data_IF_492745165681
#
_entry.id   IF_492745165681
#
_cell.length_a   1.000
_cell.length_b   1.000
_cell.length_c   1.000
_cell.angle_alpha   90.00
_cell.angle_beta   90.00
_cell.angle_gamma   90.00
#
_symmetry.space_group_name_H-M   'P 1'
#
loop_
_entity.id
_entity.type
_entity.pdbx_description
1 polymer ?
#
# COMPACT_ATOMS: atom_id res chain seq x y z
N UNK A 1 -11.05 -12.21 38.02
CA UNK A 1 -9.94 -12.07 38.61
C UNK A 1 -9.50 -12.67 36.85
N UNK A 2 -10.11 -14.41 36.67
CA UNK A 2 -9.84 -14.87 35.34
C UNK A 2 -10.44 -13.84 34.65
N UNK A 3 -11.20 -13.24 34.79
CA UNK A 3 -11.58 -12.25 33.43
C UNK A 3 -10.70 -11.42 32.64
N UNK A 4 -9.99 -11.14 33.57
CA UNK A 4 -8.82 -10.30 33.19
C UNK A 4 -7.99 -10.73 32.31
N UNK A 5 -7.75 -11.99 32.56
CA UNK A 5 -6.44 -12.62 31.28
C UNK A 5 -7.43 -13.25 30.53
N UNK A 6 -8.99 -13.08 30.35
CA UNK A 6 -9.48 -13.24 28.90
C UNK A 6 -8.77 -11.92 28.12
N UNK A 7 -9.15 -11.02 29.13
CA UNK A 7 -9.51 -9.72 28.10
C UNK A 7 -7.95 -9.62 27.77
N UNK A 8 -7.21 -10.11 28.41
CA UNK A 8 -5.35 -9.31 27.71
C UNK A 8 -5.04 -10.59 26.82
N UNK A 9 -5.68 -11.55 26.90
CA UNK A 9 -5.04 -12.52 25.51
C UNK A 9 -5.73 -12.15 24.52
N UNK A 10 -7.50 -11.52 25.09
CA UNK A 10 -8.10 -10.52 23.78
C UNK A 10 -7.49 -9.72 22.76
N UNK A 11 -6.79 -8.86 24.02
CA UNK A 11 -6.06 -7.71 23.49
C UNK A 11 -5.11 -7.92 22.57
N UNK A 12 -4.19 -9.20 23.02
CA UNK A 12 -2.90 -10.10 22.41
C UNK A 12 -3.59 -9.93 20.78
N UNK A 13 -4.76 -10.74 20.66
CA UNK A 13 -5.00 -10.92 19.20
C UNK A 13 -5.28 -9.42 18.57
N UNK A 14 -5.85 -8.58 19.13
CA UNK A 14 -6.01 -7.68 17.81
C UNK A 14 -4.25 -7.30 17.83
N UNK A 15 -3.19 -7.63 18.59
CA UNK A 15 -2.10 -7.14 18.22
C UNK A 15 -1.92 -7.99 16.84
N UNK A 16 -2.35 -9.51 16.52
CA UNK A 16 -2.41 -10.26 14.96
C UNK A 16 -3.14 -9.69 14.12
N UNK A 17 -3.85 -9.14 14.70
CA UNK A 17 -4.59 -8.34 13.25
C UNK A 17 -3.57 -7.82 12.49
N UNK A 18 -2.59 -7.09 13.59
CA UNK A 18 -1.61 -5.49 12.80
C UNK A 18 -0.54 -6.52 11.71
N UNK A 19 -0.22 -7.94 11.33
CA UNK A 19 0.21 -8.24 10.02
C UNK A 19 -0.37 -8.21 8.89
N UNK A 20 -1.51 -8.30 9.24
CA UNK A 20 -2.51 -8.19 8.00
C UNK A 20 -2.31 -6.88 7.09
N UNK A 21 -1.74 -5.73 7.77
CA UNK A 21 -1.77 -4.98 7.40
C UNK A 21 -0.62 -4.75 6.74
N UNK A 22 0.23 -5.33 6.90
CA UNK A 22 1.28 -5.43 5.82
C UNK A 22 1.49 -6.62 4.85
N UNK A 23 0.37 -6.83 4.63
CA UNK A 23 -0.17 -8.39 3.71
C UNK A 23 -0.29 -7.54 2.40
N UNK A 24 -0.08 -6.40 2.27
CA UNK A 24 -0.09 -5.24 0.94
C UNK A 24 0.91 -5.93 0.12
N UNK A 25 0.57 -6.52 -0.69
CA UNK A 25 1.48 -7.03 -1.82
C UNK A 25 2.25 -6.70 -3.33
N UNK A 26 3.51 -5.85 -3.88
CA UNK A 26 3.72 -5.12 -4.28
C UNK A 26 3.15 -6.02 -5.60
N UNK A 27 3.59 -7.73 -5.52
CA UNK A 27 3.39 -8.37 -6.98
C UNK A 27 2.06 -8.46 -6.98
N UNK A 28 0.82 -8.68 -6.30
CA UNK A 28 -0.20 -8.65 -6.26
C UNK A 28 -0.70 -7.16 -7.55
N UNK A 29 0.35 -6.04 -6.42
CA UNK A 29 -0.91 -4.57 -7.45
C UNK A 29 -0.22 -4.64 -8.90
N UNK A 30 1.33 -5.39 -9.10
CA UNK A 30 1.28 -5.18 -10.59
C UNK A 30 0.83 -6.24 -11.45
N UNK A 31 0.30 -8.00 -10.89
CA UNK A 31 -0.20 -7.83 -11.81
C UNK A 31 -2.19 -7.36 -11.94
N UNK A 32 -2.39 -6.98 -11.12
CA UNK A 32 -3.59 -6.10 -11.17
C UNK A 32 -3.37 -4.87 -12.69
N UNK A 33 -2.50 -4.47 -12.06
CA UNK A 33 -1.58 -3.29 -13.25
C UNK A 33 -1.86 -3.51 -14.42
N UNK A 34 -1.15 -4.56 -14.63
CA UNK A 34 -0.76 -5.21 -15.82
C UNK A 34 -2.20 -5.53 -16.78
N UNK A 35 -2.74 -6.10 -15.67
CA UNK A 35 -4.65 -6.17 -16.66
C UNK A 35 -5.65 -5.31 -16.45
N UNK A 36 -4.99 -3.82 -16.16
CA UNK A 36 -5.60 -2.84 -16.38
C UNK A 36 -6.64 -1.82 -15.15
N UNK A 37 -6.49 -3.39 -14.63
CA UNK A 37 -7.05 -2.73 -13.18
C UNK A 37 -6.69 -1.91 -12.27
N UNK A 38 -6.13 -0.72 -12.06
CA UNK A 38 -5.75 0.33 -12.17
C UNK A 38 -6.11 0.74 -10.28
N UNK A 39 -7.67 0.57 -9.94
CA UNK A 39 -7.49 1.00 -8.66
C UNK A 39 -7.45 -0.84 -7.81
N UNK A 40 -7.29 -1.91 -7.84
CA UNK A 40 -6.42 -2.70 -6.80
C UNK A 40 -5.24 -2.71 -6.71
N UNK A 41 -4.65 -2.01 -7.80
CA UNK A 41 -3.38 -1.92 -7.57
C UNK A 41 -2.84 -1.11 -6.87
N UNK A 42 -3.62 0.34 -7.28
CA UNK A 42 -3.52 1.42 -6.15
C UNK A 42 -3.90 0.84 -4.48
N UNK A 43 -4.67 -0.01 -4.34
CA UNK A 43 -5.12 -0.84 -3.10
C UNK A 43 -3.64 -1.40 -2.46
N UNK A 44 -2.64 -1.88 -3.29
CA UNK A 44 -2.18 -2.77 -2.91
C UNK A 44 -0.73 -1.54 -2.55
N UNK A 45 -0.46 -0.98 -3.60
CA UNK A 45 1.00 0.28 -3.78
C UNK A 45 0.87 1.98 -2.75
N UNK A 46 -0.32 2.23 -2.62
CA UNK A 46 -0.54 3.33 -1.71
C UNK A 46 -0.03 3.28 -0.06
N UNK A 47 -0.77 1.78 0.51
CA UNK A 47 0.12 1.72 1.73
C UNK A 47 1.26 1.08 1.77
N UNK A 48 2.23 0.77 0.96
CA UNK A 48 3.41 0.40 0.42
C UNK A 48 4.45 1.55 0.11
N UNK A 49 3.51 2.66 -0.77
CA UNK A 49 4.78 3.53 -1.08
C UNK A 49 4.67 4.68 0.62
N UNK A 50 3.56 4.53 1.48
CA UNK A 50 3.81 5.40 1.93
C UNK A 50 4.52 4.60 3.39
N UNK A 51 4.85 3.18 3.08
CA UNK A 51 5.46 2.87 4.12
C UNK A 51 7.37 2.81 3.78
N UNK A 52 7.13 3.20 2.47
CA UNK A 52 8.26 3.77 2.10
C UNK A 52 8.91 2.89 1.16
N UNK A 53 8.20 2.02 1.00
CA UNK A 53 8.58 0.83 -0.10
C UNK A 53 8.98 1.87 -1.50
N UNK A 54 10.01 1.91 -2.37
CA UNK A 54 10.90 2.38 -3.15
C UNK A 54 9.93 2.07 -4.64
N UNK A 55 9.83 0.52 -4.96
CA UNK A 55 9.14 0.18 -5.83
C UNK A 55 7.88 0.67 -6.38
N UNK A 56 7.23 1.05 -5.03
CA UNK A 56 5.56 1.32 -5.03
C UNK A 56 5.68 2.99 -5.43
N UNK A 57 6.49 3.37 -4.71
CA UNK A 57 6.34 4.87 -5.03
C UNK A 57 7.08 5.25 -6.17
N UNK A 58 7.69 4.28 -7.01
CA UNK A 58 7.97 4.54 -8.70
C UNK A 58 6.63 4.17 -9.38
N UNK A 59 6.19 3.55 -8.89
CA UNK A 59 5.07 2.98 -9.64
C UNK A 59 3.85 4.26 -9.39
N UNK A 60 3.40 4.37 -8.67
CA UNK A 60 2.88 5.62 -8.63
C UNK A 60 3.37 6.54 -8.88
N UNK A 61 4.70 7.08 -9.03
CA UNK A 61 4.84 8.14 -10.20
C UNK A 61 4.37 7.73 -11.16
N UNK A 62 4.76 6.84 -11.77
CA UNK A 62 4.52 6.46 -13.42
C UNK A 62 3.32 6.67 -13.76
N UNK A 63 1.86 6.35 -12.30
CA UNK A 63 1.03 6.23 -12.59
C UNK A 63 0.32 7.85 -12.72
N UNK A 64 0.65 9.31 -11.41
CA UNK A 64 0.52 10.42 -11.96
C UNK A 64 0.94 11.00 -12.92
N UNK A 65 1.96 10.16 -13.88
CA UNK A 65 2.77 10.91 -14.87
C UNK A 65 2.02 10.27 -15.88
N UNK A 66 1.15 9.09 -16.14
CA UNK A 66 0.98 9.33 -17.43
C UNK A 66 -1.01 8.96 -17.04
N UNK A 67 -1.15 9.42 -15.67
CA UNK A 67 -2.72 9.49 -15.85
C UNK A 67 -3.64 7.98 -15.61
N UNK A 68 -2.87 7.21 -15.02
CA UNK A 68 -3.17 5.73 -15.04
C UNK A 68 -3.83 5.47 -14.18
N UNK A 69 -5.26 5.16 -13.82
CA UNK A 69 -5.66 4.99 -12.30
C UNK A 69 -5.91 6.59 -11.48
N UNK A 70 -5.05 7.11 -11.82
CA UNK A 70 -5.33 9.04 -11.08
C UNK A 70 -5.06 9.89 -11.70
N UNK A 71 -5.44 10.88 -11.86
CA UNK A 71 -5.78 12.21 -12.70
C UNK A 71 -3.83 12.37 -12.89
N UNK A 72 -4.20 12.69 -14.42
CA UNK A 72 -2.00 13.22 -14.37
C UNK A 72 -2.18 14.18 -13.70
N UNK A 73 -0.78 14.60 -13.20
CA UNK A 73 -0.11 15.08 -12.27
C UNK A 73 1.03 14.98 -12.36
N UNK A 74 1.97 15.99 -13.37
CA UNK A 74 3.67 15.77 -13.02
C UNK A 74 3.88 16.34 -11.55
N UNK A 75 3.14 16.76 -10.93
CA UNK A 75 4.44 17.65 -9.91
C UNK A 75 3.65 16.09 -8.78
N UNK A 76 3.11 15.12 -8.89
CA UNK A 76 2.48 14.39 -8.10
C UNK A 76 3.60 13.11 -8.30
N UNK A 77 4.03 13.12 -10.07
CA UNK A 77 4.58 12.10 -10.00
C UNK A 77 6.37 12.40 -9.51
N UNK A 78 6.35 13.48 -9.50
CA UNK A 78 7.60 14.37 -9.30
C UNK A 78 7.90 13.98 -7.75
N UNK A 79 7.13 13.94 -7.00
CA UNK A 79 7.46 13.84 -5.51
C UNK A 79 7.49 12.40 -5.30
N UNK A 80 6.10 11.60 -6.22
CA UNK A 80 6.64 10.12 -5.64
C UNK A 80 8.11 9.52 -6.22
N UNK A 81 8.38 10.45 -7.39
CA UNK A 81 9.34 9.58 -7.99
C UNK A 81 11.20 10.36 -6.79
N UNK A 82 10.90 11.57 -6.42
CA UNK A 82 11.65 12.04 -5.57
C UNK A 82 12.21 11.19 -4.31
N UNK A 83 10.68 10.11 -4.04
CA UNK A 83 10.84 9.58 -2.56
C UNK A 83 11.38 7.85 -2.74
N UNK A 84 11.30 7.90 -4.28
CA UNK A 84 11.67 6.33 -5.13
C UNK A 84 13.05 6.53 -5.10
N UNK A 85 13.59 7.72 -4.95
CA UNK A 85 15.46 7.92 -5.69
C UNK A 85 16.25 7.78 -4.10
#
# INVERSE_FOLDING_TARGET
>A
MKLYCYIFAFNIMLFSTQPFVLAQDFNKGLAAYKAGDYDSALEEWNPLAEMGNASAQYKLGYMYKTGKGVPLDYGGAVRWYHLAA
#
